data_IF_887113916759
#
_entry.id   IF_887113916759
#
_cell.length_a   1.000
_cell.length_b   1.000
_cell.length_c   1.000
_cell.angle_alpha   90.00
_cell.angle_beta   90.00
_cell.angle_gamma   90.00
#
_symmetry.space_group_name_H-M   'P 1'
#
loop_
_entity.id
_entity.type
_entity.pdbx_description
1 polymer ?
#
# COMPACT_ATOMS: atom_id res chain seq x y z
N UNK A 1 6.56 1.70 12.19
CA UNK A 1 6.03 2.42 10.90
C UNK A 1 7.28 3.77 11.21
N UNK A 2 6.81 4.82 12.18
CA UNK A 2 7.67 6.12 12.07
C UNK A 2 9.11 5.77 11.92
N UNK A 3 9.62 4.94 12.59
CA UNK A 3 11.13 4.24 12.26
C UNK A 3 11.22 4.53 10.97
N UNK A 4 10.61 3.23 10.42
CA UNK A 4 10.79 2.80 9.20
C UNK A 4 10.86 4.11 7.94
N UNK A 5 9.95 4.87 8.39
CA UNK A 5 9.63 5.82 7.19
C UNK A 5 10.62 7.26 7.68
N UNK A 6 11.10 7.37 8.78
CA UNK A 6 12.02 8.54 9.15
C UNK A 6 13.39 8.25 8.55
N UNK A 7 13.50 6.69 8.69
CA UNK A 7 15.64 6.33 8.44
C UNK A 7 15.95 7.08 6.66
N UNK A 8 15.08 6.46 5.71
CA UNK A 8 15.31 7.48 4.50
C UNK A 8 15.66 9.07 4.35
N UNK A 9 14.47 9.69 5.10
CA UNK A 9 14.29 10.66 5.45
C UNK A 9 15.40 11.42 5.53
N UNK A 10 15.93 11.25 6.87
CA UNK A 10 17.29 11.42 7.61
C UNK A 10 18.49 11.12 7.07
N UNK A 11 18.58 9.78 6.54
CA UNK A 11 19.72 9.68 5.37
C UNK A 11 20.04 10.85 4.95
N UNK A 12 18.62 11.13 3.45
CA UNK A 12 18.53 11.60 2.43
C UNK A 12 19.40 13.74 3.01
N UNK A 13 18.82 13.64 4.36
CA UNK A 13 18.79 15.34 4.84
C UNK A 13 20.28 15.08 5.26
N UNK A 14 20.94 14.07 6.10
CA UNK A 14 22.30 14.12 6.17
C UNK A 14 23.31 14.30 5.28
N UNK A 15 22.98 13.03 4.09
CA UNK A 15 23.86 13.22 2.93
C UNK A 15 23.78 14.26 2.03
N UNK A 16 22.87 14.96 1.52
CA UNK A 16 22.79 16.07 0.79
C UNK A 16 22.65 17.42 1.62
N UNK A 17 22.61 17.40 3.06
CA UNK A 17 22.53 19.02 3.56
C UNK A 17 21.51 19.84 3.04
N UNK A 18 19.91 19.11 2.86
CA UNK A 18 18.87 19.80 2.27
C UNK A 18 17.63 18.49 2.95
N UNK A 19 16.43 19.04 2.82
CA UNK A 19 15.32 18.66 3.14
C UNK A 19 14.28 19.41 2.43
N UNK A 20 13.59 18.38 1.65
CA UNK A 20 12.68 18.19 0.20
C UNK A 20 11.84 17.29 0.99
N UNK A 21 10.27 18.54 1.22
CA UNK A 21 9.12 18.31 2.07
C UNK A 21 8.33 16.88 1.12
N UNK A 22 8.48 17.08 0.04
CA UNK A 22 7.31 16.32 -1.26
C UNK A 22 8.54 15.17 -1.28
N UNK A 23 9.59 14.90 -1.35
CA UNK A 23 10.59 13.98 -1.10
C UNK A 23 10.23 13.12 0.20
N UNK A 24 10.80 13.80 1.32
CA UNK A 24 10.06 13.47 2.65
C UNK A 24 8.24 12.26 2.70
N UNK A 25 7.45 13.10 2.02
CA UNK A 25 6.06 12.51 2.19
C UNK A 25 6.07 11.48 1.28
N UNK A 26 6.51 11.75 0.08
CA UNK A 26 6.66 10.53 -0.92
C UNK A 26 7.67 9.19 -0.24
N UNK A 27 8.64 8.96 0.46
CA UNK A 27 9.43 8.59 1.32
C UNK A 27 8.50 7.66 2.29
N UNK A 28 7.99 8.36 3.18
CA UNK A 28 6.83 7.95 4.02
C UNK A 28 6.05 7.33 3.16
N UNK A 29 5.38 7.65 2.62
CA UNK A 29 4.17 6.79 1.27
C UNK A 29 4.95 5.42 0.96
N UNK A 30 6.19 5.55 0.57
CA UNK A 30 6.63 4.14 0.28
C UNK A 30 6.91 3.25 1.15
N UNK A 31 7.01 4.04 2.96
CA UNK A 31 7.57 2.87 3.40
C UNK A 31 5.95 2.43 4.26
N UNK A 32 4.77 2.94 3.84
CA UNK A 32 3.49 2.53 4.07
C UNK A 32 3.20 1.52 2.97
N UNK A 33 3.52 2.20 1.86
CA UNK A 33 3.26 1.21 0.51
C UNK A 33 3.83 -0.33 0.44
N UNK A 34 5.51 -0.71 1.18
CA UNK A 34 6.03 -1.81 0.93
C UNK A 34 5.17 -2.58 2.61
N UNK A 35 4.71 -2.18 3.42
CA UNK A 35 4.18 -2.76 4.61
C UNK A 35 2.76 -3.54 4.12
N UNK A 36 2.26 -2.08 3.00
CA UNK A 36 0.53 -2.61 2.35
C UNK A 36 0.81 -4.23 1.52
N UNK A 37 2.11 -3.81 0.50
CA UNK A 37 2.54 -5.02 -0.02
C UNK A 37 2.64 -5.86 0.50
N UNK A 38 3.05 -6.16 1.93
CA UNK A 38 3.14 -7.13 2.46
C UNK A 38 1.85 -7.71 3.04
N UNK A 39 0.67 -7.01 3.21
CA UNK A 39 -0.51 -7.44 3.60
C UNK A 39 -1.49 -7.75 2.13
N UNK A 40 -0.98 -7.81 1.28
CA UNK A 40 -1.60 -8.45 -0.09
C UNK A 40 -1.07 -9.34 -0.79
N UNK A 41 -0.03 -9.89 -0.31
CA UNK A 41 1.26 -11.00 -0.11
C UNK A 41 0.25 -11.57 0.70
N UNK A 42 -0.03 -11.65 1.82
CA UNK A 42 -1.00 -12.03 2.74
C UNK A 42 -2.51 -12.39 2.39
N UNK A 43 -2.84 -11.62 1.56
CA UNK A 43 -4.37 -11.65 1.50
C UNK A 43 -4.37 -13.08 0.59
N UNK A 44 -3.08 -13.00 -0.21
CA UNK A 44 -3.00 -14.20 -1.64
C UNK A 44 -2.71 -15.42 -1.10
N UNK A 45 -2.11 -15.34 0.32
CA UNK A 45 -1.44 -16.44 0.89
C UNK A 45 -1.68 -17.03 1.42
N UNK A 46 -3.46 -16.46 2.15
CA UNK A 46 -4.19 -16.82 3.38
C UNK A 46 -5.97 -16.63 2.70
N UNK A 47 -5.78 -16.30 1.52
CA UNK A 47 -7.11 -16.50 1.09
C UNK A 47 -8.15 -17.44 1.27
N UNK A 48 -7.73 -18.78 1.70
CA UNK A 48 -8.47 -19.50 2.08
C UNK A 48 -8.81 -19.78 3.65
N UNK A 49 -8.41 -19.24 4.16
CA UNK A 49 -8.23 -18.96 6.05
C UNK A 49 -9.72 -17.59 5.69
N UNK A 50 -9.26 -16.81 5.17
CA UNK A 50 -9.99 -15.51 4.90
C UNK A 50 -11.90 -15.72 4.49
N UNK A 51 -11.71 -16.63 3.58
CA UNK A 51 -13.24 -17.24 2.57
C UNK A 51 -13.73 -18.00 4.41
N UNK A 52 -13.13 -18.49 4.44
CA UNK A 52 -13.71 -19.65 5.52
C UNK A 52 -14.12 -18.46 6.42
N UNK A 53 -13.38 -17.85 7.46
CA UNK A 53 -13.68 -16.92 8.16
C UNK A 53 -14.83 -16.20 7.90
N UNK A 54 -14.78 -15.76 7.07
CA UNK A 54 -16.10 -15.18 6.28
C UNK A 54 -17.12 -15.93 6.28
N UNK A 55 -17.53 -16.35 5.45
CA UNK A 55 -18.74 -17.55 5.52
C UNK A 55 -19.10 -18.49 6.46
N UNK A 56 -18.22 -18.95 7.08
CA UNK A 56 -18.37 -19.82 8.68
C UNK A 56 -18.58 -18.96 9.69
N UNK A 57 -19.73 -18.84 10.12
CA UNK A 57 -19.29 -18.45 11.48
C UNK A 57 -18.91 -19.08 13.04
N UNK A 58 -18.31 -20.55 12.82
CA UNK A 58 -17.99 -21.03 13.75
C UNK A 58 -16.61 -21.32 13.22
N UNK A 59 -16.07 -21.16 12.03
CA UNK A 59 -14.55 -20.96 11.68
C UNK A 59 -14.25 -19.56 12.01
N UNK A 60 -15.14 -18.43 12.11
CA UNK A 60 -14.90 -17.08 12.45
C UNK A 60 -14.52 -17.48 13.83
N UNK A 61 -14.66 -17.75 14.79
CA UNK A 61 -15.04 -17.97 16.16
C UNK A 61 -12.91 -18.33 16.17
N UNK A 62 -12.44 -18.73 15.34
CA UNK A 62 -10.93 -19.28 15.36
C UNK A 62 -9.98 -18.49 14.93
N UNK A 63 -10.42 -17.39 14.52
CA UNK A 63 -9.68 -16.14 14.28
C UNK A 63 -8.84 -15.71 15.47
N UNK A 64 -7.96 -14.91 15.38
CA UNK A 64 -7.30 -14.16 16.70
C UNK A 64 -8.18 -12.88 17.02
N UNK A 65 -8.54 -12.76 18.05
CA UNK A 65 -9.25 -11.79 18.96
C UNK A 65 -8.99 -10.54 18.97
N UNK A 66 -9.77 -9.85 19.18
CA UNK A 66 -9.37 -8.09 19.13
C UNK A 66 -9.15 -6.97 17.98
N UNK A 67 -9.14 -5.91 18.33
CA UNK A 67 -8.60 -4.96 16.67
C UNK A 67 -7.05 -4.66 16.36
N UNK A 68 -6.55 -5.09 15.13
CA UNK A 68 -5.42 -5.31 15.05
C UNK A 68 -4.63 -3.98 15.33
N UNK A 69 -5.47 -3.19 15.27
CA UNK A 69 -4.63 -1.68 15.75
C UNK A 69 -4.12 -1.74 17.40
N UNK A 70 -4.47 -2.48 18.43
CA UNK A 70 -4.33 -2.46 19.77
C UNK A 70 -4.08 -3.89 20.17
N UNK A 71 -3.28 -5.01 19.49
CA UNK A 71 -2.82 -5.82 19.71
C UNK A 71 -1.69 -6.08 20.38
N UNK A 72 -0.84 -6.28 21.04
CA UNK A 72 0.73 -6.41 21.41
C UNK A 72 0.97 -8.05 20.46
N UNK A 73 1.63 -7.51 19.90
CA UNK A 73 2.33 -8.74 18.90
C UNK A 73 4.01 -8.35 19.38
N UNK A 74 4.36 -10.15 19.13
CA UNK A 74 5.77 -10.02 19.42
C UNK A 74 6.45 -9.98 17.68
N UNK A 75 7.77 -10.17 17.95
CA UNK A 75 8.37 -9.80 16.68
C UNK A 75 8.54 -11.01 15.81
N UNK A 76 8.14 -12.18 16.57
CA UNK A 76 7.98 -13.65 15.91
C UNK A 76 6.30 -13.28 14.73
N UNK A 77 5.29 -12.99 15.62
CA UNK A 77 4.15 -12.68 14.93
C UNK A 77 4.38 -11.68 13.68
N UNK A 78 4.61 -10.51 14.10
CA UNK A 78 5.12 -9.84 12.42
C UNK A 78 5.64 -10.10 11.43
N UNK A 79 6.04 -11.55 11.14
CA UNK A 79 6.03 -12.33 10.06
C UNK A 79 5.34 -13.51 9.91
N UNK A 80 4.28 -12.87 10.81
CA UNK A 80 3.02 -14.48 10.55
C UNK A 80 1.80 -14.16 8.96
N UNK A 81 2.00 -14.29 8.21
CA UNK A 81 0.86 -13.94 7.29
C UNK A 81 -0.46 -14.18 8.01
N UNK A 82 -0.66 -15.34 8.84
CA UNK A 82 -1.91 -15.14 9.50
C UNK A 82 -2.24 -14.42 10.15
N UNK A 83 -1.18 -13.24 11.03
CA UNK A 83 -1.68 -12.29 11.43
C UNK A 83 -2.43 -11.01 10.72
N UNK A 84 -1.63 -11.01 9.38
CA UNK A 84 -1.64 -10.02 8.70
C UNK A 84 -3.13 -10.11 7.46
N UNK A 85 -3.58 -11.76 7.74
CA UNK A 85 -4.42 -11.91 6.85
C UNK A 85 -5.97 -11.30 7.71
N UNK A 86 -5.84 -10.98 9.14
CA UNK A 86 -6.98 -11.02 9.58
C UNK A 86 -7.13 -9.35 9.21
N UNK A 87 -6.40 -8.26 8.03
CA UNK A 87 -6.74 -6.89 7.64
C UNK A 87 -7.50 -7.27 7.14
N UNK A 88 -7.37 -8.27 5.95
CA UNK A 88 -8.20 -8.99 4.98
C UNK A 88 -9.71 -9.34 5.67
N UNK A 89 -9.89 -9.85 6.42
CA UNK A 89 -10.65 -10.16 6.91
C UNK A 89 -11.75 -9.06 7.46
N UNK A 90 -11.10 -8.34 8.30
CA UNK A 90 -11.62 -6.86 9.07
C UNK A 90 -12.19 -6.49 7.34
N UNK A 91 -12.12 -5.85 6.74
CA UNK A 91 -11.80 -5.15 5.75
C UNK A 91 -12.92 -6.08 4.74
N UNK A 92 -12.88 -7.27 4.35
CA UNK A 92 -14.40 -8.09 3.92
C UNK A 92 -15.46 -7.74 4.08
N UNK A 93 -15.57 -7.39 5.21
CA UNK A 93 -17.10 -6.88 6.10
C UNK A 93 -17.60 -5.15 5.14
N UNK A 94 -16.59 -4.53 4.91
CA UNK A 94 -16.71 -3.44 3.86
C UNK A 94 -16.52 -3.62 2.35
N UNK A 95 -15.96 -4.68 2.35
CA UNK A 95 -15.89 -5.12 0.76
C UNK A 95 -15.72 -6.46 0.13
N UNK A 96 -16.83 -7.25 0.34
CA UNK A 96 -16.57 -9.37 0.27
C UNK A 96 -15.79 -9.06 -0.78
N UNK A 97 -15.33 -8.27 -1.46
CA UNK A 97 -14.49 -8.69 -2.56
C UNK A 97 -13.41 -9.70 -2.35
N UNK A 98 -12.83 -9.20 -1.14
CA UNK A 98 -11.50 -9.41 -0.43
C UNK A 98 -11.94 -11.23 0.40
N UNK A 99 -12.98 -11.52 0.68
CA UNK A 99 -13.30 -12.89 0.92
C UNK A 99 -13.92 -13.77 -0.51
N UNK A 100 -13.63 -12.86 -1.49
CA UNK A 100 -13.60 -14.22 -2.60
C UNK A 100 -12.55 -13.85 -3.41
N UNK A 101 -11.71 -15.21 -4.13
CA UNK A 101 -10.41 -15.51 -5.23
C UNK A 101 -10.42 -15.02 -6.46
N UNK A 102 -12.04 -15.15 -6.77
CA UNK A 102 -12.32 -14.86 -8.22
C UNK A 102 -12.91 -13.14 -8.54
N UNK A 103 -12.96 -12.59 -7.14
CA UNK A 103 -12.74 -11.33 -7.70
C UNK A 103 -11.78 -10.37 -7.85
N UNK A 104 -12.60 -9.09 -8.80
CA UNK A 104 -11.13 -8.45 -9.01
C UNK A 104 -10.62 -7.70 -8.17
N UNK A 105 -11.20 -6.95 -7.25
CA UNK A 105 -10.31 -6.43 -6.20
C UNK A 105 -9.14 -7.68 -5.25
N UNK A 106 -9.55 -9.13 -5.09
CA UNK A 106 -8.34 -9.71 -4.52
C UNK A 106 -7.63 -9.91 -5.79
N UNK A 107 -7.78 -9.95 -7.49
CA UNK A 107 -6.65 -10.16 -7.69
C UNK A 107 -5.92 -8.92 -7.92
N UNK A 108 -6.36 -7.94 -7.71
CA UNK A 108 -5.65 -6.59 -8.63
C UNK A 108 -4.67 -6.59 -7.14
N UNK A 109 -5.15 -6.72 -5.58
CA UNK A 109 -3.82 -6.49 -4.57
C UNK A 109 -3.10 -7.29 -4.22
N UNK A 110 -3.34 -8.75 -4.66
CA UNK A 110 -2.41 -9.54 -4.74
C UNK A 110 -1.24 -9.54 -5.64
N UNK A 111 -1.90 -9.34 -6.75
CA UNK A 111 -0.86 -8.43 -8.12
C UNK A 111 0.06 -7.28 -7.59
N UNK A 112 -0.77 -6.29 -7.19
CA UNK A 112 -0.47 -5.24 -6.92
C UNK A 112 0.92 -5.87 -5.32
N UNK A 113 0.81 -6.21 -4.72
CA UNK A 113 1.47 -6.96 -3.55
C UNK A 113 3.09 -7.31 -4.08
N UNK A 114 2.41 -8.53 -4.94
CA UNK A 114 4.21 -9.10 -5.59
C UNK A 114 4.71 -8.38 -6.90
N UNK A 115 4.20 -7.58 -7.07
CA UNK A 115 4.85 -6.80 -8.27
C UNK A 115 5.69 -5.80 -7.79
N UNK A 116 5.03 -4.73 -6.73
CA UNK A 116 5.80 -3.34 -6.33
C UNK A 116 6.38 -3.68 -5.21
N UNK A 117 6.49 -4.28 -4.49
CA UNK A 117 7.38 -4.31 -3.31
C UNK A 117 9.08 -4.58 -3.80
N UNK A 118 9.38 -4.88 -4.83
CA UNK A 118 11.01 -5.15 -4.50
C UNK A 118 10.90 -3.80 -5.43
N UNK A 119 9.85 -3.59 -6.59
CA UNK A 119 10.28 -2.07 -7.21
C UNK A 119 10.27 -0.70 -6.03
N UNK A 120 9.31 -1.01 -5.06
CA UNK A 120 9.06 -0.15 -4.06
C UNK A 120 10.23 0.69 -3.42
N UNK A 121 11.04 -0.55 -2.99
CA UNK A 121 12.33 -0.82 -1.81
C UNK A 121 13.55 -0.15 -3.16
N UNK A 122 13.47 -0.54 -3.97
CA UNK A 122 14.32 -0.10 -5.04
C UNK A 122 14.33 1.56 -5.26
N UNK A 123 12.67 1.93 -5.18
CA UNK A 123 12.68 3.27 -5.58
C UNK A 123 12.81 3.99 -4.43
N UNK A 124 12.87 3.38 -3.38
CA UNK A 124 12.86 4.61 -2.13
C UNK A 124 14.22 4.53 -2.19
N UNK A 125 15.24 3.37 -1.67
CA UNK A 125 16.97 3.62 -1.96
C UNK A 125 17.19 4.52 -3.05
N UNK A 126 16.52 4.33 -4.09
CA UNK A 126 17.16 5.35 -5.54
C UNK A 126 17.23 6.55 -5.06
N UNK A 127 15.63 6.78 -4.39
CA UNK A 127 15.68 8.40 -4.35
C UNK A 127 16.37 8.31 -2.82
N UNK A 128 17.16 7.87 -1.98
CA UNK A 128 17.53 8.52 -0.87
C UNK A 128 19.03 8.21 -1.08
N UNK A 129 19.44 7.50 -1.83
CA UNK A 129 21.23 7.43 -2.53
C UNK A 129 21.45 7.05 -3.01
N UNK A 130 21.03 7.61 -4.49
CA UNK A 130 21.28 7.80 -5.97
C UNK A 130 21.29 6.61 -6.32
N UNK A 131 21.55 5.20 -6.28
CA UNK A 131 21.79 3.89 -6.79
C UNK A 131 21.86 4.11 -8.25
N UNK A 132 21.20 4.72 -8.62
CA UNK A 132 21.20 4.50 -10.54
C UNK A 132 20.64 5.78 -11.00
N UNK A 133 21.02 6.30 -12.40
CA UNK A 133 20.87 6.73 -13.09
C UNK A 133 19.18 7.58 -12.40
N UNK A 134 19.02 9.07 -12.44
CA UNK A 134 18.03 9.87 -12.48
C UNK A 134 16.82 9.15 -13.41
N UNK A 135 17.22 9.45 -14.61
CA UNK A 135 16.13 8.68 -15.65
C UNK A 135 15.70 7.58 -15.46
N UNK A 136 16.79 6.28 -15.30
CA UNK A 136 16.10 5.33 -14.51
C UNK A 136 15.04 5.16 -13.19
N UNK A 137 15.84 5.70 -12.91
CA UNK A 137 14.70 5.96 -11.27
C UNK A 137 13.16 6.49 -11.60
N UNK A 138 13.09 7.55 -12.25
CA UNK A 138 11.95 8.11 -12.52
C UNK A 138 11.14 7.29 -13.72
N UNK A 139 11.73 6.35 -14.59
CA UNK A 139 10.91 5.45 -15.12
C UNK A 139 10.86 4.10 -14.42
N UNK A 140 11.42 3.65 -13.57
CA UNK A 140 10.34 3.05 -12.58
C UNK A 140 9.81 3.25 -11.68
N UNK A 141 9.79 4.56 -10.94
CA UNK A 141 8.68 4.95 -9.97
C UNK A 141 7.59 5.55 -10.65
N UNK A 142 7.53 5.92 -11.95
CA UNK A 142 6.34 5.91 -13.33
C UNK A 142 5.65 4.73 -13.51
N UNK A 143 6.33 3.42 -13.70
CA UNK A 143 5.40 2.03 -13.60
C UNK A 143 4.70 1.84 -12.18
N UNK A 144 5.50 2.14 -10.88
CA UNK A 144 4.81 1.68 -9.69
C UNK A 144 3.76 2.83 -9.34
N UNK A 145 4.11 3.56 -9.46
CA UNK A 145 2.86 4.99 -9.09
C UNK A 145 1.56 4.78 -10.02
N UNK A 146 1.85 5.00 -11.36
CA UNK A 146 0.85 4.37 -12.83
C UNK A 146 -0.26 3.07 -12.18
N UNK A 147 0.94 1.76 -11.96
CA UNK A 147 0.27 0.72 -11.71
C UNK A 147 -1.01 0.99 -10.16
N UNK A 148 -0.24 2.01 -9.03
CA UNK A 148 -1.02 1.96 -7.96
C UNK A 148 -2.20 2.99 -8.53
N UNK A 149 -2.31 4.01 -9.03
CA UNK A 149 -3.24 4.63 -9.13
C UNK A 149 -4.61 4.56 -10.08
N UNK A 150 -3.98 3.86 -11.38
CA UNK A 150 -4.53 2.84 -11.90
C UNK A 150 -5.64 2.23 -11.51
N UNK A 151 -5.15 0.92 -10.36
CA UNK A 151 -5.69 -0.08 -9.93
C UNK A 151 -6.30 1.00 -9.04
N UNK A 152 -6.48 1.79 -7.72
CA UNK A 152 -7.44 2.31 -7.31
C UNK A 152 -8.34 3.18 -8.16
N UNK A 153 -8.00 3.39 -8.99
CA UNK A 153 -9.19 4.13 -9.92
C UNK A 153 -10.34 3.10 -10.10
N UNK A 154 -9.76 1.37 -11.04
CA UNK A 154 -10.43 0.49 -11.29
C UNK A 154 -11.81 -0.13 -9.47
N UNK A 155 -10.32 0.37 -8.60
CA UNK A 155 -10.82 -0.68 -7.41
C UNK A 155 -12.14 0.20 -6.98
N UNK A 156 -12.49 1.76 -7.09
CA UNK A 156 -13.42 2.55 -6.74
C UNK A 156 -14.69 2.54 -7.48
N UNK A 157 -14.24 2.35 -9.17
CA UNK A 157 -15.49 2.19 -9.88
C UNK A 157 -16.03 0.88 -9.64
N UNK A 158 -15.08 -0.37 -9.28
CA UNK A 158 -15.97 -1.33 -9.03
C UNK A 158 -17.01 -1.31 -7.91
N UNK A 159 -16.01 -1.09 -6.77
CA UNK A 159 -16.69 -0.59 -5.26
C UNK A 159 -18.50 0.03 -5.95
N UNK A 160 -18.34 1.05 -6.71
CA UNK A 160 -19.04 1.57 -6.10
C UNK A 160 -20.22 1.16 -7.30
N UNK A 161 -19.61 0.84 -8.95
CA UNK A 161 -20.92 0.03 -9.43
C UNK A 161 -21.60 -0.73 -9.18
N UNK A 162 -20.46 -2.09 -8.47
CA UNK A 162 -21.71 -3.01 -7.65
C UNK A 162 -22.48 -2.67 -6.32
N UNK A 163 -22.31 -1.18 -6.15
CA UNK A 163 -22.88 -0.82 -5.09
C UNK A 163 -22.56 -1.51 -3.45
N UNK A 164 -21.34 -2.28 -3.38
CA UNK A 164 -21.05 -2.57 -2.52
C UNK A 164 -20.94 -1.48 -1.02
N UNK A 165 -21.29 -0.47 -0.94
CA UNK A 165 -21.60 0.77 0.11
C UNK A 165 -23.02 0.33 0.46
N UNK A 166 -23.88 -0.45 0.26
CA UNK A 166 -24.84 -0.41 0.33
C UNK A 166 -25.34 -1.49 1.88
N UNK A 167 -26.07 -0.54 2.89
CA UNK A 167 -26.08 -1.41 4.10
C UNK A 167 -24.90 -0.72 4.82
N UNK A 168 -24.12 -0.28 4.53
CA UNK A 168 -23.11 0.66 5.37
C UNK A 168 -23.61 2.53 5.17
N UNK A 169 -22.95 2.80 7.15
CA UNK A 169 -23.30 4.18 6.45
C UNK A 169 -22.47 4.60 6.01
N UNK A 170 -22.69 6.47 5.62
CA UNK A 170 -21.98 6.96 4.61
C UNK A 170 -20.43 7.17 5.47
N UNK A 171 -20.99 7.58 6.65
CA UNK A 171 -19.16 7.98 7.73
C UNK A 171 -18.59 6.78 7.26
N UNK A 172 -19.21 5.67 7.54
CA UNK A 172 -18.45 4.28 7.69
C UNK A 172 -17.41 4.04 6.18
N UNK A 173 -17.99 3.99 5.11
CA UNK A 173 -17.55 4.42 3.44
C UNK A 173 -16.81 5.45 3.19
N UNK A 174 -16.60 6.58 3.77
CA UNK A 174 -15.99 7.92 3.91
C UNK A 174 -15.26 7.27 4.48
N UNK A 175 -14.76 6.79 5.48
CA UNK A 175 -13.47 7.35 6.27
C UNK A 175 -12.66 5.05 6.11
N UNK A 176 -13.77 4.49 6.26
CA UNK A 176 -12.67 2.66 6.02
C UNK A 176 -12.46 2.80 4.10
N UNK A 177 -13.40 3.52 3.07
CA UNK A 177 -12.75 2.72 1.95
C UNK A 177 -12.27 4.26 1.24
N UNK A 178 -13.08 5.37 1.31
CA UNK A 178 -12.53 6.69 1.00
C UNK A 178 -11.24 6.72 1.61
N UNK A 179 -11.58 7.36 2.91
CA UNK A 179 -10.40 7.44 3.49
C UNK A 179 -8.98 6.60 3.25
N UNK A 180 -8.65 5.16 3.39
CA UNK A 180 -7.98 4.18 3.44
C UNK A 180 -7.44 4.12 1.97
N UNK A 181 -8.48 4.73 1.11
CA UNK A 181 -7.78 4.35 -0.31
C UNK A 181 -7.52 5.65 -0.96
N UNK A 182 -7.79 6.98 -0.93
CA UNK A 182 -7.50 8.05 -0.89
C UNK A 182 -6.41 8.12 -1.52
N UNK A 183 -5.44 7.88 -0.27
CA UNK A 183 -3.80 8.02 -0.21
C UNK A 183 -3.24 7.46 -1.49
N UNK A 184 -3.97 6.29 -2.00
CA UNK A 184 -3.09 5.56 -3.13
C UNK A 184 -3.99 6.46 -4.43
N UNK A 185 -4.45 7.65 -4.42
CA UNK A 185 -4.80 8.61 -5.31
C UNK A 185 -3.71 9.78 -5.52
N UNK A 186 -3.80 9.97 -4.40
CA UNK A 186 -3.05 11.32 -4.07
C UNK A 186 -1.40 10.95 -4.18
N UNK A 187 -0.83 10.11 -3.44
CA UNK A 187 0.53 10.03 -3.27
C UNK A 187 1.39 9.35 -4.53
N UNK A 188 0.17 8.54 -5.22
CA UNK A 188 0.97 8.31 -6.41
C UNK A 188 0.90 9.25 -7.97
N UNK A 189 -0.08 10.13 -7.87
CA UNK A 189 -0.45 11.35 -8.55
C UNK A 189 1.41 12.03 -8.49
N UNK A 190 1.12 12.14 -6.82
CA UNK A 190 2.34 13.34 -6.87
C UNK A 190 4.00 12.35 -7.05
N UNK A 191 3.81 11.18 -6.85
CA UNK A 191 5.02 10.39 -7.22
C UNK A 191 5.24 10.10 -8.94
N UNK A 192 3.90 9.93 -9.83
CA UNK A 192 4.12 10.62 -11.07
C UNK A 192 4.41 11.68 -11.61
N UNK A 193 4.22 12.95 -10.80
CA UNK A 193 4.86 14.14 -11.06
C UNK A 193 6.45 14.35 -10.89
N UNK A 194 6.79 14.19 -9.47
CA UNK A 194 8.26 13.23 -8.94
C UNK A 194 9.10 12.67 -10.34
N UNK A 195 8.06 11.60 -10.77
CA UNK A 195 8.64 10.83 -11.54
C UNK A 195 9.49 11.41 -13.28
N UNK A 196 7.94 12.09 -13.62
CA UNK A 196 8.57 13.37 -14.34
C UNK A 196 9.32 13.95 -14.65
N UNK A 197 9.38 14.93 -13.41
CA UNK A 197 10.87 15.63 -13.42
C UNK A 197 12.02 14.95 -13.41
N UNK A 198 12.42 13.67 -12.41
CA UNK A 198 13.50 13.00 -12.90
C UNK A 198 13.63 12.38 -14.56
N UNK A 199 12.98 12.47 -15.03
CA UNK A 199 13.11 11.85 -16.72
C UNK A 199 13.31 12.87 -17.27
N UNK A 200 12.39 14.30 -17.34
CA UNK A 200 12.76 15.46 -17.91
C UNK A 200 14.00 16.02 -17.54
N UNK A 201 14.40 16.35 -16.25
CA UNK A 201 15.73 16.44 -15.95
C UNK A 201 16.82 16.20 -15.93
N UNK A 202 16.80 14.75 -15.84
CA UNK A 202 17.92 13.88 -15.89
C UNK A 202 18.40 14.52 -14.12
N UNK A 203 18.24 14.61 -13.60
CA UNK A 203 18.83 15.47 -12.35
C UNK A 203 18.01 14.68 -11.05
N UNK A 204 18.94 14.39 -9.82
CA UNK A 204 17.96 14.68 -8.78
C UNK A 204 17.55 15.64 -7.89
N UNK A 205 17.26 16.94 -8.40
CA UNK A 205 17.09 18.37 -8.17
C UNK A 205 15.46 18.27 -7.61
N UNK A 206 14.93 17.90 -8.35
CA UNK A 206 12.99 17.21 -7.36
C UNK A 206 13.54 16.75 -6.56
N UNK A 207 14.38 16.06 -5.92
CA UNK A 207 14.09 14.88 -4.70
C UNK A 207 15.11 16.08 -3.92
N UNK A 208 16.41 16.75 -3.94
CA UNK A 208 17.11 17.21 -2.95
C UNK A 208 17.60 18.50 -3.40
N UNK A 209 16.78 19.35 -4.11
CA UNK A 209 16.49 20.40 -4.17
C UNK A 209 18.19 21.33 -4.43
#
# INVERSE_FOLDING_TARGET
MAVWAGVPVATGAMLYGTFNAGAALLAIFLAINILVCIWEISLGARITDIERWHHDPEAASERPRGSLYFVRVTPRELFSTRLWARVWYEYAYLDPSYADRKSFGFAIDVGNGWSTLVPSLVFLFGMTIEIMPPVALGLLGALIFWQKFYCTCLYFFTYFFNRRYVGHSFGRVLAAVGGSNGIWLVFPAIGLWICLQLIFEGSYSVIHG
#
